data_IF_794247442789
#
_entry.id   IF_794247442789
#
_cell.length_a   1.000
_cell.length_b   1.000
_cell.length_c   1.000
_cell.angle_alpha   90.00
_cell.angle_beta   90.00
_cell.angle_gamma   90.00
#
_symmetry.space_group_name_H-M   'P 1'
#
loop_
_entity.id
_entity.type
_entity.pdbx_description
1 polymer ?
#
# COMPACT_ATOMS: atom_id res chain seq x y z
N UNK A 1 36.43 -13.97 -7.29
CA UNK A 1 35.29 -14.02 -5.92
C UNK A 1 34.32 -13.81 -7.28
N UNK A 2 33.27 -14.93 -7.42
CA UNK A 2 32.67 -15.28 -8.37
C UNK A 2 31.31 -14.96 -7.55
N UNK A 3 30.61 -13.60 -7.97
CA UNK A 3 29.35 -13.17 -7.85
C UNK A 3 27.88 -14.25 -8.09
N UNK A 4 27.52 -14.49 -7.37
CA UNK A 4 26.35 -15.54 -7.39
C UNK A 4 25.52 -14.27 -8.56
N UNK A 5 24.43 -14.80 -9.43
CA UNK A 5 23.55 -13.54 -10.00
C UNK A 5 22.05 -13.54 -9.15
N UNK A 6 21.80 -12.66 -8.76
CA UNK A 6 20.69 -11.80 -7.96
C UNK A 6 19.66 -12.13 -8.58
N UNK A 7 19.15 -13.49 -8.51
CA UNK A 7 17.57 -13.75 -9.69
C UNK A 7 16.48 -13.01 -8.75
N UNK A 8 16.13 -11.87 -8.61
CA UNK A 8 15.05 -10.52 -8.04
C UNK A 8 14.54 -10.20 -9.30
N UNK A 9 13.60 -9.10 -8.95
CA UNK A 9 13.09 -8.76 -10.30
C UNK A 9 13.97 -7.70 -10.38
N UNK A 10 14.37 -7.15 -11.17
CA UNK A 10 14.92 -5.77 -11.75
C UNK A 10 14.09 -4.34 -11.92
N UNK A 11 13.32 -4.46 -11.13
CA UNK A 11 12.40 -3.35 -11.20
C UNK A 11 10.86 -3.45 -10.64
N UNK A 12 10.37 -2.67 -9.45
CA UNK A 12 9.01 -2.63 -9.27
C UNK A 12 8.18 -1.80 -9.82
N UNK A 13 8.38 -1.65 -11.48
CA UNK A 13 7.34 -0.83 -11.84
C UNK A 13 6.20 -1.64 -12.74
N UNK A 14 5.76 -2.98 -12.56
CA UNK A 14 4.96 -3.51 -13.09
C UNK A 14 3.65 -4.39 -12.43
N UNK A 15 4.18 -4.74 -11.25
CA UNK A 15 3.81 -5.68 -10.33
C UNK A 15 2.29 -5.19 -9.46
N UNK A 16 2.92 -4.36 -8.89
CA UNK A 16 1.43 -3.76 -8.09
C UNK A 16 1.29 -4.38 -6.37
N UNK A 17 2.53 -5.91 -6.72
CA UNK A 17 1.75 -6.71 -5.73
C UNK A 17 1.55 -6.31 -4.26
N UNK A 18 2.51 -5.10 -3.90
CA UNK A 18 2.60 -4.55 -2.62
C UNK A 18 1.32 -4.12 -2.02
N UNK A 19 0.58 -3.79 -3.15
CA UNK A 19 -0.17 -2.62 -2.39
C UNK A 19 -2.09 -3.47 -3.16
N UNK A 20 -1.70 -4.45 -3.72
CA UNK A 20 -2.75 -5.35 -3.33
C UNK A 20 -3.46 -6.43 -2.65
N UNK A 21 -4.32 -6.36 -2.26
CA UNK A 21 -5.07 -7.86 -1.26
C UNK A 21 -4.20 -7.37 0.12
N UNK A 22 -3.59 -6.17 0.44
CA UNK A 22 -3.30 -5.45 1.70
C UNK A 22 -4.29 -4.71 2.24
N UNK A 23 -5.91 -4.73 1.48
CA UNK A 23 -6.68 -3.55 1.80
C UNK A 23 -5.92 -2.19 1.82
N UNK A 24 -6.80 -1.30 2.67
CA UNK A 24 -5.98 0.20 2.29
C UNK A 24 -5.55 0.79 3.82
N UNK A 25 -3.87 0.57 4.12
CA UNK A 25 -3.26 0.86 5.18
C UNK A 25 -3.32 2.20 5.61
N UNK A 26 -3.18 3.04 4.52
CA UNK A 26 -3.70 4.44 4.60
C UNK A 26 -4.96 4.87 5.71
N UNK A 27 -5.65 4.00 5.55
CA UNK A 27 -6.85 4.23 6.38
C UNK A 27 -6.33 4.47 8.03
N UNK A 28 -5.16 3.86 8.69
CA UNK A 28 -4.38 4.71 9.78
C UNK A 28 -4.21 5.41 9.93
N UNK A 29 -4.27 6.41 9.07
CA UNK A 29 -4.25 7.69 8.57
C UNK A 29 -5.38 8.63 9.21
N UNK A 30 -7.09 8.09 9.32
CA UNK A 30 -7.71 8.80 8.99
C UNK A 30 -8.17 9.47 10.68
N UNK A 31 -8.75 10.46 10.08
CA UNK A 31 -9.53 11.10 11.62
C UNK A 31 -10.93 10.22 12.22
N UNK A 32 -10.97 10.27 13.08
CA UNK A 32 -12.00 9.72 14.09
C UNK A 32 -13.54 10.23 14.30
N UNK A 33 -14.06 9.92 13.66
CA UNK A 33 -15.68 10.69 14.62
C UNK A 33 -15.43 10.61 15.92
N UNK A 34 -15.79 11.73 16.61
CA UNK A 34 -15.63 12.38 17.68
C UNK A 34 -14.38 12.71 18.92
N UNK A 35 -13.20 12.32 18.31
CA UNK A 35 -12.06 12.60 18.34
C UNK A 35 -11.36 13.89 17.96
N UNK A 36 -12.05 14.76 17.30
CA UNK A 36 -11.36 16.29 16.82
C UNK A 36 -9.81 16.11 16.37
N UNK A 37 -8.87 15.06 16.33
CA UNK A 37 -7.93 15.00 15.65
C UNK A 37 -7.49 13.82 14.88
N UNK A 38 -6.44 14.20 13.92
CA UNK A 38 -6.07 12.75 12.90
C UNK A 38 -5.32 11.77 13.73
N UNK A 39 -5.36 10.62 13.34
CA UNK A 39 -4.39 9.59 14.07
C UNK A 39 -2.84 9.80 14.66
N UNK A 40 -2.57 9.31 15.18
CA UNK A 40 -0.94 9.65 16.02
C UNK A 40 -0.20 9.94 15.03
N UNK A 41 -0.34 8.37 13.99
CA UNK A 41 0.70 7.99 13.08
C UNK A 41 0.53 8.78 11.63
N UNK A 42 -0.71 9.55 11.59
CA UNK A 42 -1.12 10.44 10.48
C UNK A 42 0.36 11.68 10.24
N UNK A 43 1.43 11.78 9.48
CA UNK A 43 2.73 12.14 9.57
C UNK A 43 1.84 13.94 9.53
N UNK A 44 2.86 14.94 10.56
CA UNK A 44 2.13 16.24 10.24
C UNK A 44 2.91 16.87 8.98
N UNK A 45 3.49 16.61 8.16
CA UNK A 45 4.14 16.88 6.86
C UNK A 45 3.16 16.23 5.69
N UNK A 46 2.17 15.89 6.29
CA UNK A 46 0.91 15.38 4.75
C UNK A 46 0.46 16.13 4.54
N UNK A 47 0.21 16.44 2.93
CA UNK A 47 -0.80 17.75 2.71
C UNK A 47 -1.95 17.47 2.88
N UNK A 48 -2.43 18.87 3.03
CA UNK A 48 -3.98 19.45 3.30
C UNK A 48 -5.15 18.24 2.30
N UNK A 49 -4.66 18.31 0.92
CA UNK A 49 -5.59 17.55 -0.08
C UNK A 49 -5.66 16.21 0.32
N UNK A 50 -4.24 15.64 0.68
CA UNK A 50 -4.15 14.36 0.72
C UNK A 50 -4.76 13.82 2.23
N UNK A 51 -5.01 14.64 3.30
CA UNK A 51 -5.56 14.75 4.49
C UNK A 51 -7.20 14.17 4.48
N UNK A 52 -7.23 15.32 3.52
CA UNK A 52 -8.75 15.42 3.15
C UNK A 52 -9.35 13.94 2.26
N UNK A 53 -8.92 14.11 1.08
CA UNK A 53 -9.01 12.80 0.48
C UNK A 53 -9.30 11.12 1.46
N UNK A 54 -8.03 11.42 2.31
CA UNK A 54 -8.25 9.77 2.82
C UNK A 54 -9.45 10.05 4.49
N UNK A 55 -9.94 11.26 4.58
CA UNK A 55 -10.92 11.37 5.62
C UNK A 55 -12.27 11.04 4.77
N UNK A 56 -12.17 12.10 3.65
CA UNK A 56 -13.55 11.53 2.59
C UNK A 56 -13.54 10.17 2.22
N UNK A 57 -13.20 9.54 2.20
CA UNK A 57 -12.71 7.85 1.69
C UNK A 57 -12.94 7.46 2.80
N UNK A 58 -12.66 7.11 3.89
CA UNK A 58 -13.02 6.37 5.11
C UNK A 58 -14.50 7.19 5.94
N UNK A 59 -14.79 8.11 5.53
CA UNK A 59 -16.35 8.95 6.34
C UNK A 59 -17.03 7.34 6.54
N UNK A 60 -17.61 7.70 7.98
CA UNK A 60 -18.75 6.71 8.14
C UNK A 60 -18.37 5.11 7.48
N UNK A 61 -17.25 4.55 7.77
CA UNK A 61 -17.16 3.26 7.27
C UNK A 61 -16.91 2.76 8.62
N UNK A 62 -17.77 1.70 9.22
CA UNK A 62 -17.34 0.77 10.60
C UNK A 62 -16.18 0.18 10.31
N UNK A 63 -15.84 -0.43 11.12
CA UNK A 63 -14.38 -1.47 11.62
C UNK A 63 -14.68 -2.84 10.48
N UNK A 64 -14.16 -3.11 9.44
CA UNK A 64 -14.05 -4.01 8.64
C UNK A 64 -14.89 -4.06 7.06
N UNK A 65 -15.62 -2.66 7.46
CA UNK A 65 -16.24 -2.32 5.72
C UNK A 65 -14.89 -1.70 4.74
N UNK A 66 -14.02 -1.36 5.48
CA UNK A 66 -12.47 -0.76 4.73
C UNK A 66 -12.22 -2.14 3.19
N UNK A 67 -12.05 -1.12 2.05
CA UNK A 67 -11.67 -2.24 1.17
C UNK A 67 -10.56 -3.28 0.97
N UNK A 68 -10.82 -4.35 0.95
CA UNK A 68 -9.70 -5.46 1.17
C UNK A 68 -8.95 -5.68 0.17
N UNK A 69 -9.47 -5.71 -1.35
CA UNK A 69 -8.90 -5.52 -2.78
C UNK A 69 -8.04 -5.15 -2.72
N UNK A 70 -8.04 -3.47 -2.38
CA UNK A 70 -7.09 -2.62 -2.77
C UNK A 70 -6.75 -1.49 -2.06
N UNK A 71 -5.30 -0.68 -1.83
CA UNK A 71 -5.27 0.72 -1.48
C UNK A 71 -6.13 1.97 -1.92
N UNK A 72 -6.32 2.55 -1.15
CA UNK A 72 -6.90 4.11 -1.57
C UNK A 72 -5.72 4.72 -2.40
N UNK A 73 -4.07 4.47 -2.35
CA UNK A 73 -3.53 5.30 -2.86
C UNK A 73 -2.47 4.38 -4.30
N UNK A 74 -3.44 2.83 -4.36
CA UNK A 74 -3.16 1.85 -5.60
C UNK A 74 -3.28 2.82 -6.50
N UNK A 75 -2.35 2.85 -7.92
CA UNK A 75 -2.98 3.80 -9.27
C UNK A 75 -2.48 1.84 -9.93
N UNK A 76 -3.96 2.12 -10.80
CA UNK A 76 -4.01 0.54 -11.73
C UNK A 76 -3.56 0.71 -13.22
N UNK A 77 -3.32 1.57 -13.32
CA UNK A 77 -2.52 1.79 -14.87
C UNK A 77 -1.01 2.06 -14.36
N UNK A 78 -0.71 2.46 -13.57
CA UNK A 78 1.23 2.14 -13.52
C UNK A 78 1.90 1.52 -12.39
N UNK A 79 0.56 0.92 -12.01
CA UNK A 79 0.63 -0.13 -10.70
C UNK A 79 1.70 -0.08 -9.90
N UNK A 80 1.49 1.42 -9.28
CA UNK A 80 2.88 1.97 -8.10
C UNK A 80 2.01 2.51 -7.26
N UNK A 81 2.09 2.82 -6.02
CA UNK A 81 1.65 3.96 -4.93
C UNK A 81 1.70 5.50 -5.53
N UNK A 82 0.82 6.20 -5.43
CA UNK A 82 0.48 7.56 -5.87
C UNK A 82 1.37 8.39 -5.34
N UNK A 83 1.54 7.89 -3.64
CA UNK A 83 1.73 8.82 -2.95
C UNK A 83 3.41 7.96 -1.78
N UNK A 84 3.87 7.48 -3.02
CA UNK A 84 5.15 6.48 -2.54
C UNK A 84 6.08 7.36 -1.03
N UNK A 85 5.91 8.78 -1.09
CA UNK A 85 7.25 9.46 0.41
C UNK A 85 6.28 9.34 1.55
N UNK A 86 4.94 9.27 1.51
CA UNK A 86 3.29 9.67 2.49
C UNK A 86 3.05 8.12 3.15
N UNK A 87 3.94 6.90 2.56
CA UNK A 87 3.56 5.51 2.68
C UNK A 87 3.43 5.04 4.27
N UNK A 88 2.88 4.63 5.11
CA UNK A 88 2.41 4.22 6.43
C UNK A 88 3.74 3.54 6.95
N UNK A 89 3.98 3.08 8.18
CA UNK A 89 4.89 2.19 8.36
C UNK A 89 4.94 1.23 7.98
N UNK A 90 3.82 0.11 8.03
CA UNK A 90 3.52 -1.02 7.69
C UNK A 90 4.29 -0.96 5.98
N UNK A 91 3.88 -0.04 5.15
CA UNK A 91 4.02 -0.42 3.71
C UNK A 91 5.84 0.41 3.90
N UNK A 92 5.90 1.02 4.47
CA UNK A 92 7.83 1.27 4.09
C UNK A 92 8.50 -0.17 5.12
N UNK A 93 8.57 -0.82 6.20
CA UNK A 93 8.93 -1.91 6.45
C UNK A 93 8.92 -3.19 5.37
N UNK A 94 7.91 -2.93 4.16
CA UNK A 94 7.58 -4.01 3.34
C UNK A 94 9.21 -3.65 2.74
N UNK A 95 10.35 -4.65 2.59
CA UNK A 95 11.05 -4.90 1.55
C UNK A 95 10.99 -5.52 0.61
N UNK A 96 11.01 -4.47 -0.29
CA UNK A 96 10.93 -4.49 -1.86
C UNK A 96 12.12 -5.49 -2.56
N UNK A 97 11.63 -6.56 -2.92
CA UNK A 97 12.67 -7.45 -3.53
C UNK A 97 13.30 -8.49 -2.13
N UNK A 98 12.82 -8.13 -1.39
CA UNK A 98 13.16 -9.30 -0.23
C UNK A 98 12.02 -10.02 -0.08
N UNK A 99 12.19 -11.24 0.68
CA UNK A 99 12.02 -12.43 0.95
C UNK A 99 10.41 -12.24 0.67
N UNK A 100 9.48 -11.84 1.29
CA UNK A 100 8.02 -11.79 1.44
C UNK A 100 7.60 -11.17 0.26
N UNK A 101 8.21 -9.86 -0.80
CA UNK A 101 7.97 -10.04 -1.93
C UNK A 101 8.45 -10.89 -3.27
N UNK A 102 9.48 -11.35 -2.74
CA UNK A 102 10.07 -12.50 -4.00
C UNK A 102 8.94 -13.64 -4.01
N UNK A 103 8.09 -14.32 -2.40
CA UNK A 103 7.41 -14.90 -2.33
C UNK A 103 5.55 -14.91 -3.41
N UNK A 104 5.29 -13.52 -2.71
CA UNK A 104 4.13 -13.09 -3.17
C UNK A 104 4.41 -12.56 -4.93
N UNK A 105 5.40 -12.69 -5.30
CA UNK A 105 5.40 -12.40 -7.21
C UNK A 105 5.76 -13.99 -7.40
N UNK A 106 6.26 -15.22 -6.76
CA UNK A 106 6.33 -16.48 -7.25
C UNK A 106 4.84 -17.15 -6.73
N UNK A 107 3.86 -16.71 -6.20
CA UNK A 107 2.21 -16.93 -5.99
C UNK A 107 1.33 -16.62 -6.73
N UNK A 108 1.38 -15.11 -7.20
CA UNK A 108 1.04 -14.77 -8.71
C UNK A 108 1.51 -15.22 -9.63
N UNK A 109 2.38 -15.73 -9.95
CA UNK A 109 3.38 -16.05 -11.14
C UNK A 109 2.81 -17.84 -11.29
N UNK A 110 2.05 -18.13 -10.70
CA UNK A 110 1.52 -20.07 -10.52
C UNK A 110 0.15 -19.45 -10.81
N UNK A 111 -0.47 -18.48 -10.28
CA UNK A 111 -1.73 -18.84 -10.12
C UNK A 111 -2.04 -18.04 -11.90
N UNK A 112 -3.14 -18.89 -12.27
CA UNK A 112 -3.69 -18.85 -13.90
C UNK A 112 -4.35 -17.36 -13.92
N UNK A 113 -4.61 -16.84 -14.59
CA UNK A 113 -4.56 -15.43 -15.02
C UNK A 113 -6.06 -15.87 -15.16
N UNK A 114 -7.48 -15.53 -14.25
CA UNK A 114 -8.80 -15.17 -14.31
C UNK A 114 -8.69 -14.40 -15.01
N UNK A 115 -9.46 -14.10 -16.17
CA UNK A 115 -10.05 -13.27 -17.05
C UNK A 115 -11.39 -12.27 -16.77
#
# INVERSE_FOLDING_TARGET
MTTLPVLGPTSCDDCGLCCLGIGSPIVLYASRPGLGTPHPFRPATLPTELAAEIDEHFAGLMRGQEPQDQCLWFDPVTRRCKHYEFRPQVCRDYELGGRACLSLRKQHAKLPAER
#
